data_IF_322415206082
#
_entry.id   IF_322415206082
#
_cell.length_a   1.000
_cell.length_b   1.000
_cell.length_c   1.000
_cell.angle_alpha   90.00
_cell.angle_beta   90.00
_cell.angle_gamma   90.00
#
_symmetry.space_group_name_H-M   'P 1'
#
loop_
_entity.id
_entity.type
_entity.pdbx_description
1 polymer ?
#
# COMPACT_ATOMS: atom_id res chain seq x y z
N UNK A 1 12.85 2.49 4.04
CA UNK A 1 13.15 2.67 2.36
C UNK A 1 12.50 1.80 1.91
N UNK A 2 12.12 0.93 1.47
CA UNK A 2 11.70 -0.04 1.00
C UNK A 2 11.30 0.22 -0.75
N UNK A 3 12.07 -0.05 -1.37
CA UNK A 3 11.53 0.01 -3.05
C UNK A 3 10.85 -1.22 -2.81
N UNK A 4 9.35 -0.90 -3.20
CA UNK A 4 8.06 -1.99 -3.54
C UNK A 4 9.12 -2.40 -5.12
N UNK A 5 10.11 -3.77 -4.10
CA UNK A 5 10.36 -4.78 -5.86
C UNK A 5 9.66 -5.18 -7.06
N UNK A 6 10.19 -4.61 -7.85
CA UNK A 6 9.82 -4.92 -9.60
C UNK A 6 9.03 -6.19 -9.20
N UNK A 7 9.67 -7.63 -8.60
CA UNK A 7 9.32 -8.46 -8.61
C UNK A 7 8.13 -8.91 -7.63
N UNK A 8 7.77 -7.46 -6.71
CA UNK A 8 6.27 -7.88 -5.76
C UNK A 8 5.16 -7.21 -6.87
N UNK A 9 5.70 -5.84 -7.41
CA UNK A 9 4.63 -5.16 -8.20
C UNK A 9 4.31 -5.96 -9.47
N UNK A 10 4.70 -6.86 -9.88
CA UNK A 10 4.63 -8.19 -11.00
C UNK A 10 3.72 -9.05 -10.35
N UNK A 11 3.63 -9.72 -8.97
CA UNK A 11 3.37 -10.78 -8.33
C UNK A 11 2.09 -9.91 -8.09
N UNK A 12 2.08 -9.28 -7.35
CA UNK A 12 0.15 -8.11 -7.44
C UNK A 12 -0.34 -7.81 -8.49
N UNK A 13 0.22 -7.52 -9.59
CA UNK A 13 -0.51 -7.41 -10.64
C UNK A 13 -1.11 -8.69 -11.43
N UNK A 14 -0.40 -9.91 -11.61
CA UNK A 14 -0.90 -10.98 -11.39
C UNK A 14 -2.11 -11.18 -10.44
N UNK A 15 -2.07 -11.17 -9.32
CA UNK A 15 -2.71 -11.82 -8.26
C UNK A 15 -4.03 -10.56 -8.37
N UNK A 16 -3.72 -8.90 -8.94
CA UNK A 16 -4.82 -8.38 -9.33
C UNK A 16 -5.78 -8.48 -10.43
N UNK A 17 -4.93 -9.51 -11.57
CA UNK A 17 -5.80 -9.95 -12.73
C UNK A 17 -6.41 -11.25 -12.73
N UNK A 18 -5.74 -11.82 -11.42
CA UNK A 18 -6.91 -13.42 -10.87
C UNK A 18 -7.95 -12.65 -10.25
N UNK A 19 -8.27 -11.74 -9.31
CA UNK A 19 -8.85 -11.45 -8.28
C UNK A 19 -10.54 -10.68 -9.71
N UNK A 20 -9.83 -10.21 -10.34
CA UNK A 20 -10.59 -8.94 -11.55
C UNK A 20 -11.41 -10.54 -12.63
N UNK A 21 -11.29 -11.43 -12.56
CA UNK A 21 -11.40 -12.46 -13.71
C UNK A 21 -11.26 -12.34 -15.22
N UNK A 22 -10.45 -11.28 -14.94
CA UNK A 22 -10.45 -10.28 -16.81
C UNK A 22 -9.22 -11.51 -17.56
N UNK A 23 -9.83 -11.72 -18.81
CA UNK A 23 -8.58 -12.91 -19.76
C UNK A 23 -7.47 -11.84 -20.47
N UNK A 24 -6.61 -11.81 -20.08
CA UNK A 24 -4.68 -11.31 -20.57
C UNK A 24 -5.35 -10.87 -21.83
N UNK A 25 -6.32 -11.67 -23.18
CA UNK A 25 -6.61 -11.19 -24.34
C UNK A 25 -7.79 -9.87 -24.41
N UNK A 26 -8.18 -9.99 -23.25
CA UNK A 26 -9.34 -8.35 -22.84
C UNK A 26 -8.61 -7.44 -22.51
N UNK A 27 -7.64 -7.88 -21.42
CA UNK A 27 -6.66 -6.74 -21.00
C UNK A 27 -5.59 -5.91 -22.15
N UNK A 28 -5.24 -7.17 -22.78
CA UNK A 28 -4.20 -6.89 -24.15
C UNK A 28 -5.02 -5.62 -25.19
N UNK A 29 -6.84 -5.90 -24.93
CA UNK A 29 -7.43 -5.14 -25.73
C UNK A 29 -7.91 -4.04 -25.28
N UNK A 30 -8.33 -3.75 -24.39
CA UNK A 30 -8.05 -2.38 -23.40
C UNK A 30 -6.99 -1.77 -23.06
N UNK A 31 -5.72 -1.96 -23.21
CA UNK A 31 -4.57 -1.61 -22.76
C UNK A 31 -3.94 -0.88 -24.19
N UNK A 32 -4.94 -1.48 -25.57
CA UNK A 32 -3.88 -1.28 -26.99
C UNK A 32 -2.41 -2.24 -27.12
N UNK A 33 -2.78 -2.79 -26.53
CA UNK A 33 -1.63 -3.32 -26.84
C UNK A 33 -1.71 -4.90 -27.24
N UNK A 34 -0.40 -6.18 -27.03
CA UNK A 34 -0.75 -7.49 -27.34
C UNK A 34 -0.39 -8.78 -26.32
N UNK A 35 -1.41 -9.62 -25.97
CA UNK A 35 -1.65 -10.62 -24.85
C UNK A 35 0.23 -11.01 -24.84
N UNK A 36 0.81 -10.83 -26.12
CA UNK A 36 2.15 -11.13 -25.41
C UNK A 36 3.22 -10.13 -24.74
N UNK A 37 3.02 -8.71 -24.83
CA UNK A 37 3.56 -7.51 -24.22
C UNK A 37 2.48 -7.80 -22.51
N UNK A 38 1.46 -8.30 -22.33
CA UNK A 38 0.92 -8.24 -21.27
C UNK A 38 1.82 -9.49 -20.26
N UNK A 39 1.53 -10.90 -21.11
CA UNK A 39 2.56 -11.77 -20.54
C UNK A 39 3.91 -11.51 -20.14
N UNK A 40 4.64 -10.73 -20.65
CA UNK A 40 6.03 -10.06 -20.91
C UNK A 40 5.91 -9.48 -19.51
N UNK A 41 4.91 -8.68 -19.08
CA UNK A 41 4.98 -7.50 -18.04
C UNK A 41 4.99 -8.54 -16.79
N UNK A 42 4.24 -9.38 -16.53
CA UNK A 42 4.31 -10.32 -15.76
C UNK A 42 5.03 -11.25 -15.48
N UNK A 43 6.42 -11.55 -16.57
CA UNK A 43 7.59 -12.39 -16.64
C UNK A 43 8.68 -11.56 -15.65
N UNK A 44 9.75 -12.31 -15.59
CA UNK A 44 10.82 -11.65 -14.06
C UNK A 44 11.38 -10.81 -15.17
N UNK A 45 11.68 -11.29 -16.46
CA UNK A 45 13.05 -10.33 -17.33
C UNK A 45 12.39 -9.46 -17.70
N UNK A 46 11.36 -8.69 -17.76
CA UNK A 46 11.25 -7.37 -18.59
C UNK A 46 10.40 -6.72 -17.68
N UNK A 47 11.24 -5.27 -17.40
CA UNK A 47 10.39 -4.24 -16.53
C UNK A 47 8.79 -4.35 -17.27
N UNK A 48 8.44 -3.56 -16.18
CA UNK A 48 6.84 -2.95 -16.59
C UNK A 48 7.01 -1.62 -16.69
N UNK A 49 6.26 -0.93 -17.83
CA UNK A 49 6.54 -0.04 -18.86
C UNK A 49 5.58 1.08 -17.66
N UNK A 50 5.98 2.21 -17.14
CA UNK A 50 4.83 2.94 -15.98
C UNK A 50 3.43 3.46 -16.60
N UNK A 51 3.65 3.70 -17.80
CA UNK A 51 2.11 4.08 -18.25
C UNK A 51 1.51 2.81 -18.38
N UNK A 52 1.95 1.33 -18.46
CA UNK A 52 1.26 0.50 -18.89
C UNK A 52 0.47 -0.17 -17.29
N UNK A 53 1.50 0.09 -16.04
CA UNK A 53 1.57 0.06 -14.79
C UNK A 53 0.17 0.53 -14.13
N UNK A 54 0.45 2.10 -15.02
CA UNK A 54 -1.01 2.93 -14.76
C UNK A 54 -2.13 2.46 -14.97
N UNK A 55 -2.27 2.21 -16.28
CA UNK A 55 -3.35 1.98 -16.81
C UNK A 55 -3.59 0.98 -16.48
N UNK A 56 -3.27 0.16 -16.11
CA UNK A 56 -3.55 -1.77 -15.74
C UNK A 56 -4.06 -1.47 -14.14
N UNK A 57 -3.56 -0.82 -13.70
CA UNK A 57 -4.09 0.02 -12.16
C UNK A 57 -5.68 0.24 -12.22
N UNK A 58 -5.84 0.81 -13.46
CA UNK A 58 -6.97 2.30 -13.53
C UNK A 58 -7.66 0.68 -14.18
N UNK A 59 -7.52 -0.03 -14.97
CA UNK A 59 -8.18 -0.88 -15.67
C UNK A 59 -9.03 -2.29 -14.64
N UNK A 60 -8.17 -2.37 -13.72
CA UNK A 60 -8.33 -4.02 -13.16
C UNK A 60 -9.39 -2.89 -11.92
N UNK A 61 -8.85 -1.77 -11.50
CA UNK A 61 -10.14 -1.45 -10.50
C UNK A 61 -9.52 -1.31 -9.20
N UNK A 62 -9.07 -2.82 -8.83
CA UNK A 62 -8.51 -3.30 -7.42
C UNK A 62 -6.91 -1.99 -6.39
N UNK A 63 -7.97 -2.12 -5.50
CA UNK A 63 -7.46 -0.92 -4.64
C UNK A 63 -6.13 -1.29 -4.36
N UNK A 64 -5.48 -2.42 -3.63
CA UNK A 64 -4.36 -2.89 -3.57
C UNK A 64 -3.32 -2.66 -4.21
N UNK A 65 -3.27 -3.30 -5.18
CA UNK A 65 -2.81 -3.24 -6.81
C UNK A 65 -2.28 -1.87 -7.09
N UNK A 66 -3.63 -0.95 -6.97
CA UNK A 66 -3.33 0.91 -6.75
C UNK A 66 -2.39 1.64 -6.05
N UNK A 67 -2.72 1.23 -4.89
CA UNK A 67 -1.74 1.41 -4.41
C UNK A 67 0.04 1.24 -4.35
N UNK A 68 0.18 0.03 -4.47
CA UNK A 68 1.30 -0.81 -4.64
C UNK A 68 1.64 -0.19 -6.00
N UNK A 69 1.21 -0.39 -7.04
CA UNK A 69 1.38 0.81 -8.25
C UNK A 69 1.93 2.00 -8.35
N UNK A 70 1.50 2.77 -7.08
CA UNK A 70 1.71 4.58 -6.76
C UNK A 70 2.67 4.50 -6.43
N UNK A 71 3.04 3.19 -5.18
CA UNK A 71 4.29 3.31 -4.13
C UNK A 71 5.64 2.76 -5.03
N UNK A 72 5.43 1.99 -6.19
CA UNK A 72 6.96 1.74 -6.59
C UNK A 72 7.06 2.96 -8.06
N UNK A 73 5.77 3.72 -8.64
CA UNK A 73 6.27 4.81 -8.97
C UNK A 73 6.34 6.06 -8.74
N UNK A 74 6.58 6.44 -7.51
CA UNK A 74 6.42 7.38 -6.24
C UNK A 74 7.78 6.99 -5.22
N UNK A 75 7.92 6.07 -4.88
CA UNK A 75 8.83 6.07 -3.49
C UNK A 75 8.38 6.20 -2.64
N UNK A 76 6.74 6.48 -1.98
CA UNK A 76 6.02 6.55 -1.10
C UNK A 76 5.06 4.95 -0.77
N UNK A 77 5.84 4.62 0.93
CA UNK A 77 5.30 3.61 0.79
C UNK A 77 3.67 4.06 1.41
N UNK A 78 2.72 3.26 1.27
CA UNK A 78 1.13 3.50 1.64
C UNK A 78 0.80 1.87 2.50
N UNK A 79 1.71 1.05 2.04
CA UNK A 79 1.14 -0.61 2.41
C UNK A 79 2.09 -1.08 2.94
N UNK A 80 1.82 -1.63 4.33
CA UNK A 80 3.25 -2.32 4.76
C UNK A 80 3.43 -3.71 4.26
N UNK A 81 4.56 -4.10 3.99
CA UNK A 81 5.09 -5.26 3.73
C UNK A 81 4.49 -6.74 3.66
N UNK A 82 3.86 -6.86 4.89
CA UNK A 82 3.01 -7.77 5.94
C UNK A 82 1.78 -8.53 4.90
N UNK A 83 2.37 -9.93 4.27
CA UNK A 83 1.63 -10.85 3.26
C UNK A 83 0.97 -11.57 4.10
N UNK A 84 0.12 -10.92 4.92
CA UNK A 84 -0.75 -11.19 5.78
C UNK A 84 -2.53 -11.49 4.89
N UNK A 85 -3.17 -12.48 5.37
CA UNK A 85 -4.34 -12.43 4.49
C UNK A 85 -5.11 -11.17 4.21
N UNK A 86 -5.45 -10.59 3.49
CA UNK A 86 -5.83 -9.68 3.05
C UNK A 86 -7.33 -9.47 3.44
N UNK A 87 -7.65 -9.25 4.75
CA UNK A 87 -8.90 -9.69 5.41
C UNK A 87 -8.90 -8.36 5.97
N UNK A 88 -10.30 -7.69 6.42
CA UNK A 88 -10.39 -6.51 7.29
C UNK A 88 -10.15 -7.09 8.10
N UNK A 89 -10.37 -8.12 9.24
CA UNK A 89 -10.53 -8.01 10.55
C UNK A 89 -9.28 -8.03 10.75
N UNK A 90 -8.05 -8.53 10.02
CA UNK A 90 -6.70 -8.84 10.88
C UNK A 90 -5.99 -7.65 10.18
N UNK A 91 -6.40 -6.83 9.45
CA UNK A 91 -5.64 -5.47 8.92
C UNK A 91 -6.29 -4.51 10.17
N UNK A 92 -7.30 -4.80 10.45
CA UNK A 92 -8.10 -4.30 11.50
C UNK A 92 -7.75 -4.53 13.11
N UNK A 93 -6.79 -5.39 13.70
CA UNK A 93 -6.18 -5.55 14.60
C UNK A 93 -4.83 -5.38 14.30
N UNK A 94 -4.31 -4.95 13.65
CA UNK A 94 -2.73 -4.39 13.16
C UNK A 94 -3.04 -2.91 13.29
N UNK A 95 -3.91 -2.64 12.62
CA UNK A 95 -4.25 -1.02 13.03
C UNK A 95 -4.15 -0.64 14.54
N UNK A 96 -5.39 -1.88 15.20
CA UNK A 96 -5.69 -0.97 16.43
C UNK A 96 -4.39 -1.24 17.29
N UNK A 97 -3.35 -2.22 17.00
CA UNK A 97 -1.95 -2.27 17.59
C UNK A 97 -1.01 -1.11 17.62
N UNK A 98 -0.96 -0.83 16.57
CA UNK A 98 -0.14 0.53 16.02
C UNK A 98 -0.25 1.58 16.72
N UNK A 99 -2.05 1.96 16.51
CA UNK A 99 -2.62 2.58 17.63
C UNK A 99 -2.13 3.32 18.82
N UNK A 100 -2.42 1.85 19.24
CA UNK A 100 -1.99 1.70 21.23
C UNK A 100 -0.30 2.18 20.90
N UNK A 101 0.54 1.61 20.44
CA UNK A 101 1.59 1.85 20.82
C UNK A 101 1.94 3.06 20.53
N UNK A 102 1.43 4.00 19.31
CA UNK A 102 1.40 5.46 19.00
C UNK A 102 1.26 6.28 20.02
N UNK A 103 -0.13 5.81 21.03
CA UNK A 103 -0.79 6.47 22.24
C UNK A 103 -0.05 6.47 23.16
N UNK A 104 0.82 5.25 23.21
CA UNK A 104 1.75 4.65 24.33
C UNK A 104 2.85 5.91 24.86
N UNK A 105 2.85 6.53 23.63
CA UNK A 105 4.11 8.05 23.48
C UNK A 105 3.68 9.15 24.23
N UNK A 106 2.12 9.50 24.03
CA UNK A 106 1.85 10.61 24.09
C UNK A 106 0.87 10.56 26.09
N UNK A 107 2.25 10.87 26.61
CA UNK A 107 2.55 11.20 27.75
C UNK A 107 2.90 12.41 28.11
N UNK A 108 3.40 12.91 29.42
CA UNK A 108 3.46 14.24 29.78
C UNK A 108 4.82 15.39 28.70
N UNK A 109 5.86 14.71 28.74
CA UNK A 109 6.86 14.43 27.91
C UNK A 109 6.59 15.29 26.52
N UNK A 110 5.47 14.22 25.54
CA UNK A 110 5.18 14.33 24.78
C UNK A 110 4.43 15.91 24.31
N UNK A 111 3.53 16.21 25.36
CA UNK A 111 2.69 17.55 25.12
C UNK A 111 3.91 18.74 25.66
N UNK A 112 5.04 18.50 26.25
CA UNK A 112 5.87 19.70 26.71
C UNK A 112 7.19 19.60 25.46
N UNK A 113 7.26 18.52 24.59
CA UNK A 113 7.89 18.70 23.90
C UNK A 113 7.58 19.64 22.52
N UNK A 114 6.00 19.37 22.21
CA UNK A 114 4.80 19.91 21.41
C UNK A 114 4.88 21.17 21.48
N UNK A 115 4.77 21.89 22.85
CA UNK A 115 4.81 23.01 23.13
C UNK A 115 5.87 24.14 22.75
N UNK A 116 6.93 23.43 22.61
CA UNK A 116 8.37 24.22 21.90
C UNK A 116 8.47 24.21 20.24
N UNK A 117 8.61 25.27 19.82
CA UNK A 117 9.27 25.64 18.76
C UNK A 117 10.63 24.54 18.46
N UNK A 118 10.09 23.72 17.09
CA UNK A 118 11.33 22.58 16.55
C UNK A 118 12.43 23.39 16.86
N UNK A 119 12.91 24.56 17.12
CA UNK A 119 14.16 25.09 17.14
C UNK A 119 14.90 24.96 17.98
N UNK A 120 13.99 24.64 19.37
CA UNK A 120 14.73 24.86 20.92
C UNK A 120 14.35 23.39 21.48
N UNK A 121 14.36 22.65 20.41
CA UNK A 121 14.78 20.91 20.56
C UNK A 121 15.77 20.70 21.31
N UNK A 122 15.88 19.74 22.43
CA UNK A 122 17.61 19.35 22.18
C UNK A 122 17.37 17.91 21.97
N UNK A 123 18.44 17.16 21.78
CA UNK A 123 18.79 16.02 21.56
C UNK A 123 17.86 14.84 21.90
N UNK A 124 17.70 14.87 23.01
CA UNK A 124 16.49 13.83 23.40
C UNK A 124 15.38 13.91 23.20
N UNK A 125 15.12 15.05 22.82
CA UNK A 125 13.54 15.60 22.44
C UNK A 125 13.43 15.73 21.07
N UNK A 126 14.42 16.00 20.34
CA UNK A 126 14.69 15.28 18.80
C UNK A 126 14.40 13.42 18.29
N UNK A 127 15.27 13.13 19.50
CA UNK A 127 15.16 11.33 19.44
C UNK A 127 13.77 10.84 20.11
N UNK A 128 13.39 11.31 20.87
CA UNK A 128 11.96 11.14 21.36
C UNK A 128 11.01 11.51 20.24
N UNK A 129 10.98 12.88 19.60
CA UNK A 129 10.25 12.66 18.11
C UNK A 129 10.52 12.10 17.47
N UNK A 130 11.56 11.92 17.00
CA UNK A 130 11.84 10.96 15.75
C UNK A 130 11.45 9.52 16.01
N UNK A 131 11.10 9.21 17.27
CA UNK A 131 10.62 7.67 17.61
C UNK A 131 8.97 7.88 17.67
N UNK A 132 8.29 8.99 17.99
CA UNK A 132 6.95 9.41 17.42
C UNK A 132 6.59 9.28 16.22
N UNK A 133 7.69 10.09 15.72
CA UNK A 133 7.20 10.12 13.57
C UNK A 133 7.29 8.81 13.31
N UNK A 134 8.02 8.02 13.25
CA UNK A 134 8.52 6.67 13.65
C UNK A 134 7.21 5.71 13.64
N UNK A 135 5.83 5.43 14.56
CA UNK A 135 4.91 5.05 15.22
C UNK A 135 3.96 5.45 14.81
N UNK A 136 4.24 6.83 14.42
CA UNK A 136 2.53 7.57 14.01
C UNK A 136 2.85 7.42 12.34
N UNK A 137 4.04 6.73 11.81
CA UNK A 137 4.23 6.46 10.41
C UNK A 137 3.63 4.84 9.93
N UNK A 138 3.73 4.03 11.04
CA UNK A 138 3.38 2.73 11.24
C UNK A 138 1.93 2.65 11.48
N UNK A 139 1.34 3.37 12.72
CA UNK A 139 -0.04 3.56 12.43
C UNK A 139 -0.47 3.89 10.84
N UNK A 140 -0.57 5.29 10.91
CA UNK A 140 -0.71 5.68 9.32
C UNK A 140 -0.47 4.97 7.81
N UNK A 141 0.15 3.60 8.00
CA UNK A 141 0.50 2.39 7.15
C UNK A 141 -0.48 1.44 7.44
N UNK A 142 -0.78 1.46 8.56
CA UNK A 142 -1.51 0.25 9.11
C UNK A 142 -2.89 0.40 8.58
N UNK A 143 -3.30 1.63 9.08
CA UNK A 143 -4.79 2.10 8.86
C UNK A 143 -5.14 1.76 7.28
N UNK A 144 -3.92 2.50 6.51
CA UNK A 144 -3.76 2.86 4.92
C UNK A 144 -4.64 1.26 4.58
N UNK A 145 -3.43 0.11 5.41
CA UNK A 145 -3.71 -1.11 4.74
C UNK A 145 -5.56 -2.00 4.99
N UNK A 146 -5.68 -1.35 6.23
CA UNK A 146 -7.03 -1.74 7.27
C UNK A 146 -8.07 -1.24 5.91
N UNK A 147 -8.19 0.64 5.29
CA UNK A 147 -9.04 1.14 4.42
C UNK A 147 -8.70 0.10 2.87
N UNK A 148 -8.00 -0.08 2.93
CA UNK A 148 -7.55 -0.82 1.58
C UNK A 148 -8.19 -2.38 1.56
N UNK A 149 -7.69 -2.72 2.69
CA UNK A 149 -8.96 -4.43 2.35
C UNK A 149 -10.60 -3.97 2.95
N UNK A 150 -10.64 -2.98 3.43
CA UNK A 150 -12.25 -2.93 3.49
C UNK A 150 -12.70 -2.18 1.85
N UNK A 151 -12.39 -1.55 1.78
CA UNK A 151 -12.83 -1.18 0.08
C UNK A 151 -12.70 -2.42 -1.02
N UNK A 152 -11.58 -3.29 -0.86
CA UNK A 152 -11.27 -4.63 -1.90
C UNK A 152 -12.68 -5.39 -1.38
N UNK A 153 -12.94 -5.52 -0.25
CA UNK A 153 -13.71 -6.77 0.05
C UNK A 153 -15.22 -6.12 -0.30
N UNK A 154 -15.80 -4.85 -0.01
CA UNK A 154 -16.74 -4.12 -0.72
C UNK A 154 -16.70 -4.04 -1.99
N UNK A 155 -15.71 -4.20 -2.81
CA UNK A 155 -15.66 -4.36 -4.74
C UNK A 155 -16.05 -5.55 -4.60
N UNK A 156 -15.38 -6.52 -4.36
CA UNK A 156 -15.71 -7.28 -4.68
C UNK A 156 -16.93 -8.72 -4.05
N UNK A 157 -17.92 -8.34 -3.00
CA UNK A 157 -19.24 -8.22 -2.80
C UNK A 157 -20.06 -7.31 -3.37
N UNK A 158 -19.50 -6.11 -4.15
CA UNK A 158 -21.14 -5.35 -5.50
C UNK A 158 -20.68 -6.48 -6.56
N UNK A 159 -19.32 -6.35 -7.02
CA UNK A 159 -18.87 -7.37 -8.49
C UNK A 159 -19.62 -8.78 -8.52
N UNK A 160 -19.64 -9.31 -7.01
CA UNK A 160 -19.78 -11.11 -7.71
C UNK A 160 -21.12 -11.33 -7.01
N UNK A 161 -22.32 -9.55 -7.30
CA UNK A 161 -23.59 -10.18 -7.40
C UNK A 161 -24.62 -9.36 -8.43
N UNK A 162 -23.30 -9.98 -9.60
CA UNK A 162 -23.96 -9.76 -11.07
C UNK A 162 -24.12 -11.38 -11.38
#
# INVERSE_FOLDING_TARGET
MGQTNLTEIKLEAEAAIERSGMQKQFIAKELQTTTSNVSNWLSETRNFPIDQLARLSKLLGDYRFSCLAAEYVFGIELLPDDQGQDIPQTRFFASIKEENDRKGLEKESFFSIMAKSPTDWNDSEVKFMSGYSKELEEETLAETSYSAAVKQSLRIAIDGRI
#
